data_IF_210351119718
#
_entry.id   IF_210351119718
#
_cell.length_a   1.000
_cell.length_b   1.000
_cell.length_c   1.000
_cell.angle_alpha   90.00
_cell.angle_beta   90.00
_cell.angle_gamma   90.00
#
_symmetry.space_group_name_H-M   'P 1'
#
loop_
_entity.id
_entity.type
_entity.pdbx_description
1 polymer ?
#
# COMPACT_ATOMS: atom_id res chain seq x y z
N UNK A 1 -20.03 -16.21 -5.71
CA UNK A 1 -19.47 -16.74 -6.87
C UNK A 1 -18.40 -15.94 -6.57
N UNK A 2 -17.32 -16.20 -5.94
CA UNK A 2 -16.24 -15.43 -5.90
C UNK A 2 -15.46 -15.40 -6.73
N UNK A 3 -14.86 -13.78 -7.05
CA UNK A 3 -14.27 -12.99 -8.44
C UNK A 3 -13.27 -13.44 -7.78
N UNK A 4 -12.45 -14.20 -9.38
CA UNK A 4 -11.06 -14.50 -8.97
C UNK A 4 -10.08 -13.36 -9.36
N UNK A 5 -9.36 -12.52 -8.46
CA UNK A 5 -8.98 -11.19 -8.48
C UNK A 5 -7.22 -11.67 -8.46
N UNK A 6 -6.82 -12.44 -9.64
CA UNK A 6 -5.40 -12.91 -9.83
C UNK A 6 -5.14 -12.83 -11.20
N UNK A 7 -3.89 -11.75 -11.64
CA UNK A 7 -3.60 -11.92 -13.07
C UNK A 7 -2.39 -12.10 -13.04
N UNK A 8 -2.34 -13.16 -13.81
CA UNK A 8 -1.07 -14.10 -14.49
C UNK A 8 0.02 -13.39 -14.82
N UNK A 9 0.91 -12.77 -14.06
CA UNK A 9 2.33 -13.12 -14.61
C UNK A 9 3.37 -13.75 -15.80
N UNK A 10 4.21 -13.88 -16.67
CA UNK A 10 5.21 -14.64 -17.06
C UNK A 10 6.17 -14.73 -16.11
N UNK A 11 6.98 -16.29 -15.13
CA UNK A 11 8.24 -15.97 -14.64
C UNK A 11 9.09 -14.53 -15.00
N UNK A 12 9.34 -14.35 -15.92
CA UNK A 12 10.26 -13.34 -16.46
C UNK A 12 9.53 -11.96 -16.08
N UNK A 13 8.31 -11.54 -16.36
CA UNK A 13 7.77 -10.71 -15.51
C UNK A 13 7.52 -10.81 -14.17
N UNK A 14 7.43 -11.35 -13.47
CA UNK A 14 7.73 -11.69 -12.05
C UNK A 14 9.27 -11.22 -11.86
N UNK A 15 9.64 -11.78 -12.07
CA UNK A 15 11.37 -11.49 -12.05
C UNK A 15 11.74 -9.67 -11.83
N UNK A 16 11.13 -9.44 -13.38
CA UNK A 16 11.74 -8.03 -13.91
C UNK A 16 10.70 -6.95 -12.65
N UNK A 17 9.85 -7.07 -11.98
CA UNK A 17 8.65 -6.21 -11.28
C UNK A 17 9.33 -6.11 -9.84
N UNK A 18 9.68 -7.84 -9.33
CA UNK A 18 10.68 -7.56 -7.93
C UNK A 18 12.32 -6.83 -8.45
N UNK A 19 12.41 -6.65 -9.88
CA UNK A 19 14.27 -6.08 -9.43
C UNK A 19 13.68 -4.22 -9.44
N UNK A 20 12.81 -3.95 -10.28
CA UNK A 20 12.28 -2.63 -10.53
C UNK A 20 11.44 -1.80 -8.83
N UNK A 21 10.86 -3.29 -7.96
CA UNK A 21 9.85 -2.68 -6.83
C UNK A 21 10.94 -2.27 -5.92
N UNK A 22 12.48 -3.34 -6.20
CA UNK A 22 13.25 -2.85 -4.74
C UNK A 22 13.86 -1.46 -5.09
N UNK A 23 14.22 -0.83 -6.28
CA UNK A 23 14.66 0.19 -6.48
C UNK A 23 13.04 1.39 -5.95
N UNK A 24 12.41 1.06 -6.41
CA UNK A 24 10.89 1.93 -6.57
C UNK A 24 10.64 2.04 -4.54
N UNK A 25 11.06 1.28 -4.48
CA UNK A 25 10.71 0.97 -2.40
C UNK A 25 11.68 2.08 -2.05
N UNK A 26 12.96 2.16 -2.56
CA UNK A 26 14.37 3.46 -2.07
C UNK A 26 13.99 4.05 -1.91
N UNK A 27 13.34 5.28 -3.39
CA UNK A 27 13.07 6.23 -4.02
C UNK A 27 10.94 6.59 -2.73
N UNK A 28 10.50 5.58 -2.82
CA UNK A 28 8.59 6.08 -2.48
C UNK A 28 9.28 6.20 -1.08
N UNK A 29 10.27 5.50 0.10
CA UNK A 29 10.15 5.42 1.48
C UNK A 29 9.95 6.77 2.02
N UNK A 30 10.56 7.75 1.67
CA UNK A 30 10.24 9.06 1.98
C UNK A 30 9.16 9.68 1.65
N UNK A 31 8.44 9.05 1.07
CA UNK A 31 6.83 9.26 1.18
C UNK A 31 5.87 8.30 1.69
N UNK A 32 5.82 7.41 1.92
CA UNK A 32 5.28 6.18 2.58
C UNK A 32 5.03 6.88 4.18
N UNK A 33 3.16 6.65 4.43
CA UNK A 33 3.14 6.70 5.24
C UNK A 33 3.71 6.55 6.86
N UNK A 34 4.05 6.83 7.65
CA UNK A 34 4.99 6.54 8.84
C UNK A 34 3.98 5.02 9.73
N UNK A 35 2.55 5.57 9.92
CA UNK A 35 1.34 4.83 9.76
C UNK A 35 1.26 3.66 8.78
N UNK A 36 1.83 3.61 7.54
CA UNK A 36 1.07 2.37 6.75
C UNK A 36 1.54 1.02 7.17
N UNK A 37 0.92 -0.03 8.10
CA UNK A 37 1.31 -1.44 8.23
C UNK A 37 1.57 -2.68 6.99
N UNK A 38 0.24 -2.68 6.39
CA UNK A 38 0.05 -3.06 4.88
C UNK A 38 1.04 -2.57 4.03
N UNK A 39 1.49 -3.97 3.27
CA UNK A 39 2.66 -3.67 2.08
C UNK A 39 3.63 -3.31 2.32
N UNK A 40 4.38 -3.27 3.58
CA UNK A 40 5.43 -2.72 4.34
C UNK A 40 6.08 -3.97 4.82
N UNK A 41 7.70 -4.04 4.68
CA UNK A 41 9.04 -4.67 5.15
C UNK A 41 8.70 -4.75 6.52
N UNK A 42 8.87 -6.06 7.33
CA UNK A 42 9.11 -5.94 8.71
C UNK A 42 7.73 -5.24 9.52
N UNK A 43 6.44 -5.69 9.09
CA UNK A 43 5.46 -5.24 9.34
C UNK A 43 3.96 -5.70 9.68
N UNK A 44 3.40 -6.09 10.67
CA UNK A 44 2.60 -7.10 10.32
C UNK A 44 1.25 -6.61 10.90
N UNK A 45 0.23 -7.61 10.57
CA UNK A 45 -1.29 -6.57 11.19
C UNK A 45 -1.42 -6.45 12.84
N UNK A 46 -0.54 -7.32 13.63
CA UNK A 46 -0.66 -7.01 14.81
C UNK A 46 0.00 -5.57 15.10
N UNK A 47 0.91 -5.03 14.79
CA UNK A 47 1.42 -4.08 14.85
C UNK A 47 0.44 -2.63 14.17
N UNK A 48 -0.48 -2.60 13.66
CA UNK A 48 -1.21 -2.07 13.30
C UNK A 48 -2.85 -1.62 14.49
N UNK A 49 -2.91 -2.84 15.09
CA UNK A 49 -3.89 -2.92 16.36
C UNK A 49 -3.22 -2.09 17.71
N UNK A 50 -1.73 -2.77 17.55
CA UNK A 50 -1.07 -2.35 18.97
C UNK A 50 -0.35 -0.72 19.16
N UNK A 51 -0.26 -0.20 17.86
CA UNK A 51 -0.20 1.51 17.99
C UNK A 51 -1.14 2.21 17.70
N UNK A 52 -2.97 1.36 17.51
CA UNK A 52 -4.06 2.37 17.90
C UNK A 52 -4.14 2.52 19.16
N UNK A 53 -3.52 1.62 20.32
CA UNK A 53 -3.89 2.11 21.94
C UNK A 53 -5.02 1.89 22.43
N UNK A 54 -5.97 0.91 21.43
CA UNK A 54 -6.92 0.60 21.75
C UNK A 54 -6.75 -0.24 23.43
N UNK A 55 -6.42 -1.00 23.58
CA UNK A 55 -6.03 -1.88 24.45
C UNK A 55 -5.47 -0.70 25.76
N UNK A 56 -4.65 0.07 25.54
CA UNK A 56 -4.83 0.72 27.03
C UNK A 56 -5.45 1.70 27.51
N UNK A 57 -6.28 1.87 26.35
CA UNK A 57 -7.49 2.84 26.66
C UNK A 57 -8.85 1.54 27.49
N UNK A 58 -9.29 0.48 26.59
CA UNK A 58 -10.31 -0.65 26.81
C UNK A 58 -9.99 -0.91 29.24
N UNK A 59 -8.60 -0.51 29.48
CA UNK A 59 -8.26 -1.24 30.69
C UNK A 59 -8.58 -0.38 31.62
N UNK A 60 -8.89 0.97 31.46
CA UNK A 60 -9.20 1.99 32.22
C UNK A 60 -11.24 1.84 32.39
N UNK A 61 -11.05 2.10 33.31
CA UNK A 61 -12.65 1.95 34.36
C UNK A 61 -13.53 3.14 33.30
N UNK A 62 -14.73 3.16 32.65
CA UNK A 62 -15.22 4.05 31.86
C UNK A 62 -14.88 5.09 30.79
N UNK A 63 -14.08 4.28 29.85
CA UNK A 63 -13.54 4.25 28.83
C UNK A 63 -14.17 3.80 27.82
N UNK A 64 -14.17 4.45 26.34
CA UNK A 64 -14.48 3.80 24.90
C UNK A 64 -13.68 4.30 24.14
N UNK A 65 -13.49 3.59 22.89
CA UNK A 65 -12.65 3.76 21.70
C UNK A 65 -13.74 3.87 20.70
N UNK A 66 -13.79 5.20 19.81
CA UNK A 66 -14.67 5.23 18.48
C UNK A 66 -13.74 4.84 17.64
N UNK A 67 -13.95 3.47 16.90
CA UNK A 67 -13.06 3.63 15.48
C UNK A 67 -14.21 3.60 13.92
N UNK A 68 -13.02 4.28 13.38
CA UNK A 68 -14.04 4.62 11.74
C UNK A 68 -13.47 3.32 10.77
N UNK A 69 -14.15 3.33 10.42
CA UNK A 69 -13.35 1.94 9.20
C UNK A 69 -13.61 2.39 7.81
N UNK A 70 -12.83 2.52 7.09
CA UNK A 70 -13.17 2.84 5.74
C UNK A 70 -12.24 2.04 4.93
N UNK A 71 -12.98 0.93 3.69
CA UNK A 71 -12.87 0.20 2.98
C UNK A 71 -13.09 0.68 1.33
N UNK A 72 -12.00 0.06 0.49
CA UNK A 72 -12.08 0.84 -1.15
C UNK A 72 -12.57 -0.29 -1.86
N UNK A 73 -13.63 -0.45 -2.45
CA UNK A 73 -14.11 -1.61 -3.39
C UNK A 73 -13.15 -1.57 -4.47
N UNK A 74 -12.54 -2.60 -4.59
CA UNK A 74 -11.87 -3.05 -5.78
C UNK A 74 -10.63 -2.15 -5.74
N UNK A 75 -10.13 -2.13 -4.93
CA UNK A 75 -8.92 -0.09 -4.62
C UNK A 75 -8.51 -0.85 -5.97
N UNK A 76 -7.67 -1.60 -6.44
CA UNK A 76 -6.63 -1.46 -7.44
C UNK A 76 -7.39 -1.76 -8.82
N UNK A 77 -8.56 -1.78 -9.10
CA UNK A 77 -9.71 -1.66 -10.66
C UNK A 77 -10.12 -0.32 -10.61
N UNK A 78 -9.90 0.27 -9.42
CA UNK A 78 -10.70 1.55 -9.21
C UNK A 78 -9.05 2.95 -9.23
N UNK A 79 -8.06 2.24 -9.56
CA UNK A 79 -7.16 3.19 -9.51
C UNK A 79 -7.17 4.09 -11.16
N UNK A 80 -7.30 5.69 -10.92
CA UNK A 80 -7.37 6.36 -12.02
C UNK A 80 -5.58 6.40 -12.46
N UNK A 81 -5.41 5.87 -13.65
CA UNK A 81 -4.07 6.44 -14.13
C UNK A 81 -3.27 7.55 -14.44
N UNK A 82 -4.03 8.68 -14.80
CA UNK A 82 -3.28 10.14 -14.88
C UNK A 82 -3.53 10.19 -13.34
N UNK A 83 -4.14 10.42 -12.48
CA UNK A 83 -3.66 10.62 -10.52
C UNK A 83 -2.44 9.87 -9.94
N UNK A 84 -2.57 8.71 -10.51
CA UNK A 84 -0.91 7.67 -10.11
C UNK A 84 0.04 8.02 -10.66
N UNK A 85 -0.16 8.21 -12.01
CA UNK A 85 0.88 9.05 -12.88
C UNK A 85 1.65 10.01 -12.40
N UNK A 86 0.71 11.18 -12.25
CA UNK A 86 1.15 12.29 -11.37
C UNK A 86 1.48 11.98 -10.07
N UNK A 87 1.25 11.32 -8.82
CA UNK A 87 1.49 11.19 -8.11
C UNK A 87 3.23 10.60 -8.08
N UNK A 88 3.25 9.46 -8.87
CA UNK A 88 4.92 8.83 -9.08
C UNK A 88 5.98 10.03 -9.88
N UNK A 89 5.63 10.76 -10.74
CA UNK A 89 6.02 11.90 -11.08
C UNK A 89 6.99 12.58 -10.02
N UNK A 90 5.34 13.33 -8.77
CA UNK A 90 5.83 14.02 -7.89
C UNK A 90 7.08 13.41 -7.03
N UNK A 91 6.96 11.79 -6.80
CA UNK A 91 7.77 11.39 -6.28
C UNK A 91 9.41 11.23 -6.54
N UNK A 92 9.74 11.77 -7.54
CA UNK A 92 10.88 11.70 -8.32
C UNK A 92 10.60 10.23 -9.27
N UNK A 93 10.31 9.78 -9.37
CA UNK A 93 10.10 8.78 -10.86
C UNK A 93 10.37 9.16 -11.98
N UNK A 94 11.48 8.40 -12.63
CA UNK A 94 11.66 8.59 -13.82
C UNK A 94 10.21 8.60 -15.02
N UNK A 95 10.71 9.18 -15.90
CA UNK A 95 9.54 9.51 -16.83
C UNK A 95 9.02 8.16 -17.20
N UNK A 96 10.53 7.20 -18.22
CA UNK A 96 10.09 5.98 -18.41
C UNK A 96 9.63 4.79 -17.76
N UNK A 97 10.41 4.97 -16.50
CA UNK A 97 9.45 4.10 -15.15
C UNK A 97 7.70 4.10 -14.97
N UNK A 98 7.69 5.62 -15.02
CA UNK A 98 6.21 5.59 -15.18
C UNK A 98 5.52 5.12 -16.44
N UNK A 99 5.97 5.76 -17.04
CA UNK A 99 5.36 5.05 -18.83
C UNK A 99 5.16 3.69 -18.61
N UNK A 100 6.45 2.79 -18.44
CA UNK A 100 5.84 1.34 -18.19
C UNK A 100 5.35 1.16 -17.23
N UNK A 101 4.72 1.49 -16.03
CA UNK A 101 3.71 1.03 -14.96
C UNK A 101 2.37 0.88 -15.81
N UNK A 102 2.37 1.56 -16.81
CA UNK A 102 1.22 2.09 -17.38
C UNK A 102 0.74 1.29 -18.83
N UNK A 103 1.50 0.95 -19.36
CA UNK A 103 1.92 0.27 -20.73
C UNK A 103 1.70 -1.26 -20.55
#
# INVERSE_FOLDING_TARGET
>A
MGDIRIALMSAVMKVFVRLVLRRLQVLVRTFTDPLQFAYSRNRSVEDAVVLNNIYSHLDSAVSYVRLMFFDFSSAFNTIQPHIMSNKLLSMELDYKTVVWIYE
#
